data_IF_110463346960
#
_entry.id   IF_110463346960
#
_cell.length_a   1.000
_cell.length_b   1.000
_cell.length_c   1.000
_cell.angle_alpha   90.00
_cell.angle_beta   90.00
_cell.angle_gamma   90.00
#
_symmetry.space_group_name_H-M   'P 1'
#
loop_
_entity.id
_entity.type
_entity.pdbx_description
1 polymer ?
#
# COMPACT_ATOMS: atom_id res chain seq x y z
N UNK A 1 25.07 -6.00 -31.57
CA UNK A 1 25.14 -5.09 -31.55
C UNK A 1 24.08 -4.11 -30.14
N UNK A 2 25.03 -3.49 -29.45
CA UNK A 2 24.41 -2.90 -28.33
C UNK A 2 24.36 -1.52 -28.92
N UNK A 3 22.94 -1.54 -29.29
CA UNK A 3 22.27 -0.04 -29.53
C UNK A 3 22.61 0.46 -28.53
N UNK A 4 23.18 1.97 -28.62
CA UNK A 4 23.45 3.05 -27.88
C UNK A 4 22.38 3.29 -27.57
N UNK A 5 22.04 3.36 -25.87
CA UNK A 5 20.61 3.93 -25.71
C UNK A 5 20.91 5.29 -25.69
N UNK A 6 20.06 6.31 -26.34
CA UNK A 6 19.94 7.69 -26.29
C UNK A 6 19.79 8.03 -25.09
N UNK A 7 21.43 9.56 -25.22
CA UNK A 7 21.10 10.07 -24.07
C UNK A 7 19.97 11.43 -24.48
N UNK A 8 19.22 11.18 -22.98
CA UNK A 8 18.08 12.28 -22.51
C UNK A 8 16.53 11.12 -22.90
N UNK A 9 15.90 11.68 -22.03
CA UNK A 9 14.31 11.11 -21.63
C UNK A 9 13.41 11.16 -23.04
N UNK A 10 13.28 11.87 -23.72
CA UNK A 10 12.77 12.24 -24.75
C UNK A 10 12.93 11.28 -26.21
N UNK A 11 14.53 11.13 -26.10
CA UNK A 11 14.90 10.41 -27.01
C UNK A 11 14.59 8.94 -26.63
N UNK A 12 15.32 8.45 -25.57
CA UNK A 12 14.70 7.60 -24.78
C UNK A 12 12.98 6.84 -25.07
N UNK A 13 12.59 7.68 -24.43
CA UNK A 13 10.90 7.96 -24.97
C UNK A 13 10.52 7.01 -26.29
N UNK A 14 11.22 8.01 -27.34
CA UNK A 14 10.95 8.16 -28.56
C UNK A 14 11.31 6.37 -29.37
N UNK A 15 12.62 5.86 -28.32
CA UNK A 15 12.97 4.47 -28.95
C UNK A 15 11.88 3.33 -28.20
N UNK A 16 11.61 3.57 -26.93
CA UNK A 16 10.41 3.19 -26.55
C UNK A 16 9.43 2.54 -27.22
N UNK A 17 9.11 4.11 -27.37
CA UNK A 17 7.63 4.09 -28.30
C UNK A 17 7.49 3.08 -29.97
N UNK A 18 8.68 3.44 -30.51
CA UNK A 18 9.25 2.68 -31.67
C UNK A 18 9.97 1.17 -31.64
N UNK A 19 9.96 0.65 -30.47
CA UNK A 19 10.23 -0.54 -30.38
C UNK A 19 8.78 -1.11 -30.14
N UNK A 20 7.80 -0.34 -29.02
CA UNK A 20 6.33 -1.47 -29.16
C UNK A 20 5.85 -0.81 -30.46
N UNK A 21 5.94 -0.21 -31.39
CA UNK A 21 5.29 -0.17 -32.91
C UNK A 21 4.88 -2.00 -33.30
N UNK A 22 3.20 -1.59 -34.01
CA UNK A 22 2.92 -2.59 -34.48
C UNK A 22 2.95 -3.69 -33.82
N UNK A 23 3.01 -3.67 -32.20
CA UNK A 23 3.11 -4.77 -31.21
C UNK A 23 2.13 -4.84 -30.36
N UNK A 24 1.25 -5.48 -29.57
CA UNK A 24 0.26 -5.71 -28.67
C UNK A 24 1.10 -6.16 -27.48
N UNK A 25 1.03 -4.99 -26.64
CA UNK A 25 1.70 -5.36 -25.45
C UNK A 25 0.95 -4.43 -24.18
N UNK A 26 1.51 -5.35 -23.14
CA UNK A 26 0.51 -4.48 -21.80
C UNK A 26 1.97 -4.31 -20.99
N UNK A 27 2.38 -2.81 -20.75
CA UNK A 27 3.05 -1.87 -20.24
C UNK A 27 2.30 -2.23 -18.52
N UNK A 28 3.31 -2.53 -17.76
CA UNK A 28 3.28 -2.58 -16.10
C UNK A 28 4.38 -2.14 -15.46
N UNK A 29 4.10 -0.15 -14.51
CA UNK A 29 4.54 0.52 -13.91
C UNK A 29 4.24 0.24 -12.80
N UNK A 30 5.17 -0.07 -11.98
CA UNK A 30 4.59 -0.33 -10.57
C UNK A 30 5.40 0.96 -9.72
N UNK A 31 4.77 1.22 -8.68
CA UNK A 31 5.36 2.26 -7.82
C UNK A 31 5.92 3.52 -8.30
N UNK A 32 4.34 4.22 -9.19
CA UNK A 32 5.14 5.02 -10.02
C UNK A 32 4.73 6.58 -8.94
N UNK A 33 5.88 7.81 -8.83
CA UNK A 33 5.81 9.05 -8.05
C UNK A 33 4.82 10.03 -8.49
N UNK A 34 4.80 9.72 -10.11
CA UNK A 34 3.81 11.14 -10.74
C UNK A 34 3.48 11.04 -12.14
N UNK A 35 2.87 11.80 -12.78
CA UNK A 35 2.39 11.29 -14.20
C UNK A 35 3.63 11.36 -14.94
N UNK A 36 4.55 12.63 -14.88
CA UNK A 36 5.80 12.57 -15.63
C UNK A 36 6.38 11.57 -15.82
N UNK A 37 6.97 11.23 -14.88
CA UNK A 37 7.21 9.84 -14.96
C UNK A 37 6.98 8.91 -15.52
N UNK A 38 5.54 8.61 -15.31
CA UNK A 38 4.89 7.92 -16.48
C UNK A 38 4.77 8.20 -17.93
N UNK A 39 4.48 9.42 -17.92
CA UNK A 39 4.27 9.57 -19.28
C UNK A 39 5.19 9.35 -20.33
N UNK A 40 6.39 9.33 -20.06
CA UNK A 40 7.30 8.48 -21.52
C UNK A 40 7.36 7.11 -21.87
N UNK A 41 6.52 6.06 -20.50
CA UNK A 41 6.82 4.75 -20.70
C UNK A 41 5.56 4.72 -21.51
N UNK A 42 4.67 5.35 -21.57
CA UNK A 42 2.78 4.91 -22.21
C UNK A 42 2.83 4.58 -23.43
N UNK A 43 2.61 3.02 -23.58
CA UNK A 43 2.42 3.06 -25.35
C UNK A 43 1.30 3.76 -26.26
N UNK A 44 2.09 4.03 -26.98
CA UNK A 44 1.24 5.51 -28.17
C UNK A 44 0.47 4.54 -28.95
N UNK A 45 0.31 3.51 -29.19
CA UNK A 45 -0.89 2.56 -30.00
C UNK A 45 -1.72 1.89 -30.06
N UNK A 46 -2.71 1.54 -30.48
CA UNK A 46 -4.16 1.09 -30.07
C UNK A 46 -3.87 -0.46 -30.34
N UNK A 47 -4.51 -0.98 -29.43
CA UNK A 47 -3.92 -2.53 -28.81
C UNK A 47 -3.00 -2.57 -27.86
N UNK A 48 -1.98 -2.10 -28.01
CA UNK A 48 -1.37 -2.42 -26.36
C UNK A 48 -1.99 -1.60 -25.41
N UNK A 49 -1.70 -1.79 -23.97
CA UNK A 49 -2.41 -1.33 -22.74
C UNK A 49 -1.31 -0.83 -21.53
N UNK A 50 -1.54 -0.40 -20.31
CA UNK A 50 -0.73 0.22 -19.46
C UNK A 50 -0.88 -0.28 -18.21
N UNK A 51 -0.58 -0.93 -16.94
CA UNK A 51 -1.11 -0.90 -16.21
C UNK A 51 -0.18 -0.06 -14.99
N UNK A 52 -0.94 0.84 -14.00
CA UNK A 52 0.28 1.77 -13.38
C UNK A 52 -0.33 1.81 -12.21
N UNK A 53 0.76 1.36 -10.80
CA UNK A 53 0.41 1.49 -9.68
C UNK A 53 0.89 2.66 -8.81
N UNK A 54 0.22 3.07 -8.60
CA UNK A 54 0.86 4.34 -7.57
C UNK A 54 0.03 4.77 -6.41
N UNK A 55 0.81 5.41 -4.89
CA UNK A 55 0.36 5.45 -4.20
C UNK A 55 -0.49 6.77 -3.79
N UNK A 56 -0.35 7.55 -5.21
CA UNK A 56 -1.09 9.04 -5.21
C UNK A 56 -1.90 8.51 -6.24
N UNK A 57 -3.26 9.48 -6.90
CA UNK A 57 -3.53 9.35 -7.59
C UNK A 57 -2.54 9.94 -8.85
N UNK A 58 -2.82 9.49 -10.07
CA UNK A 58 -2.12 10.38 -11.29
C UNK A 58 -3.04 11.10 -12.16
N UNK A 59 -3.78 12.04 -11.78
CA UNK A 59 -4.72 12.61 -12.28
C UNK A 59 -3.93 13.50 -13.66
N UNK A 60 -2.98 13.30 -13.96
CA UNK A 60 -2.16 13.94 -15.01
C UNK A 60 -1.73 13.16 -16.58
N UNK A 61 -2.18 11.73 -15.99
CA UNK A 61 -2.11 10.79 -16.98
C UNK A 61 -3.44 10.73 -17.95
N UNK A 62 -3.82 11.44 -19.49
CA UNK A 62 -4.53 11.34 -20.17
C UNK A 62 -5.30 10.12 -20.31
N UNK A 63 -6.58 9.96 -20.37
CA UNK A 63 -7.18 9.04 -20.89
C UNK A 63 -7.11 7.71 -20.01
N UNK A 64 -6.24 7.69 -18.65
CA UNK A 64 -6.04 6.49 -17.77
C UNK A 64 -7.87 6.05 -16.96
N UNK A 65 -8.09 5.31 -16.56
CA UNK A 65 -9.22 4.98 -16.08
C UNK A 65 -8.48 4.77 -14.46
N UNK A 66 -8.61 5.69 -12.99
CA UNK A 66 -8.44 5.60 -12.36
C UNK A 66 -9.22 4.20 -11.07
N UNK A 67 -8.66 3.30 -10.49
CA UNK A 67 -8.67 2.29 -9.54
C UNK A 67 -8.55 2.46 -8.71
N UNK A 68 -9.30 3.30 -7.59
CA UNK A 68 -9.13 3.35 -6.02
C UNK A 68 -8.81 1.51 -5.60
N UNK A 69 -8.10 1.10 -4.87
CA UNK A 69 -7.89 -0.02 -4.39
C UNK A 69 -7.74 0.69 -2.49
N UNK A 70 -9.36 -0.10 -2.09
CA UNK A 70 -9.07 -0.63 -0.43
C UNK A 70 -8.85 -1.74 0.47
N UNK A 71 -8.94 -1.12 1.39
CA UNK A 71 -8.75 -2.78 2.37
C UNK A 71 -9.86 -3.68 1.72
N UNK A 72 -9.88 -4.83 1.96
CA UNK A 72 -10.68 -6.27 1.71
C UNK A 72 -12.16 -5.99 2.54
N UNK A 73 -13.39 -6.71 1.89
CA UNK A 73 -14.05 -6.47 2.65
C UNK A 73 -13.95 -7.51 3.31
N UNK A 74 -14.57 -8.00 5.09
CA UNK A 74 -14.93 -8.84 5.77
C UNK A 74 -14.67 -10.29 5.32
N UNK A 75 -16.01 -10.48 4.34
CA UNK A 75 -15.93 -11.94 3.61
C UNK A 75 -15.02 -11.85 3.09
N UNK A 76 -14.64 -11.25 2.17
CA UNK A 76 -13.00 -11.66 1.12
C UNK A 76 -12.01 -11.82 1.97
N UNK A 77 -11.61 -10.75 2.96
CA UNK A 77 -10.49 -10.77 4.15
C UNK A 77 -10.32 -12.54 4.55
N UNK A 78 -11.72 -12.30 5.30
CA UNK A 78 -11.88 -14.56 5.53
C UNK A 78 -11.29 -15.44 4.60
N UNK A 79 -11.80 -15.56 3.66
CA UNK A 79 -11.35 -15.92 2.35
C UNK A 79 -10.26 -16.26 2.29
N UNK A 80 -9.93 -14.97 1.83
CA UNK A 80 -7.89 -15.04 1.75
C UNK A 80 -7.72 -15.64 2.91
N UNK A 81 -7.15 -15.57 4.10
CA UNK A 81 -6.98 -16.44 5.16
C UNK A 81 -6.90 -17.79 4.95
N UNK A 82 -8.44 -18.31 4.72
CA UNK A 82 -8.98 -19.77 4.87
C UNK A 82 -7.62 -20.44 3.77
N UNK A 83 -8.19 -19.64 2.54
CA UNK A 83 -7.27 -20.07 1.20
C UNK A 83 -5.89 -20.09 1.50
N UNK A 84 -5.25 -19.39 2.00
CA UNK A 84 -3.55 -19.44 2.44
C UNK A 84 -3.64 -20.27 3.55
N UNK A 85 -4.31 -20.36 4.59
CA UNK A 85 -4.21 -21.87 5.99
C UNK A 85 -5.10 -22.53 5.19
N UNK A 86 -4.69 -23.89 4.83
CA UNK A 86 -5.61 -25.07 4.68
C UNK A 86 -5.31 -25.60 6.22
N UNK A 87 -6.67 -25.72 6.39
CA UNK A 87 -6.64 -26.69 7.41
C UNK A 87 -6.79 -25.80 8.44
N UNK A 88 -7.55 -24.51 8.22
CA UNK A 88 -7.18 -23.46 9.35
C UNK A 88 -8.02 -23.91 10.64
N UNK A 89 -8.09 -23.33 11.98
CA UNK A 89 -8.32 -23.95 12.97
C UNK A 89 -9.82 -23.51 13.04
N UNK A 90 -11.16 -24.82 13.26
CA UNK A 90 -12.71 -23.83 13.68
C UNK A 90 -12.38 -23.44 14.58
N UNK A 91 -13.36 -22.02 14.12
CA UNK A 91 -13.69 -21.03 15.57
C UNK A 91 -15.01 -21.62 16.88
N UNK A 92 -14.10 -21.37 17.72
CA UNK A 92 -14.97 -21.47 18.75
C UNK A 92 -16.04 -20.82 19.53
N UNK A 93 -16.05 -19.67 18.78
CA UNK A 93 -17.58 -19.08 18.77
C UNK A 93 -17.32 -18.15 17.50
N UNK A 94 -18.74 -18.15 16.66
CA UNK A 94 -19.46 -16.81 15.89
C UNK A 94 -18.76 -15.50 16.06
N UNK A 95 -17.90 -15.04 15.19
CA UNK A 95 -17.23 -13.66 15.21
C UNK A 95 -15.92 -13.56 15.42
N UNK A 96 -14.97 -15.02 16.01
CA UNK A 96 -13.73 -15.35 15.86
C UNK A 96 -12.85 -14.72 14.43
N UNK A 97 -13.42 -15.47 13.88
CA UNK A 97 -13.13 -15.04 12.01
C UNK A 97 -12.99 -13.30 11.77
N UNK A 98 -14.01 -12.95 12.07
CA UNK A 98 -13.94 -11.04 12.15
C UNK A 98 -13.31 -10.39 12.72
N UNK A 99 -13.40 -11.08 13.65
CA UNK A 99 -12.36 -10.18 15.04
C UNK A 99 -11.18 -10.61 14.00
N UNK A 100 -10.81 -11.83 13.94
CA UNK A 100 -8.89 -11.96 13.29
C UNK A 100 -8.57 -10.88 12.14
N UNK A 101 -9.76 -10.91 10.99
CA UNK A 101 -9.57 -9.90 10.17
C UNK A 101 -9.37 -8.47 10.12
N UNK A 102 -10.77 -7.96 11.15
CA UNK A 102 -10.53 -6.82 11.97
C UNK A 102 -9.00 -6.23 12.21
N UNK A 103 -8.70 -7.31 13.56
CA UNK A 103 -7.01 -6.81 14.04
C UNK A 103 -6.30 -7.07 12.68
N UNK A 104 -6.20 -6.96 12.04
CA UNK A 104 -5.21 -7.24 10.84
C UNK A 104 -5.76 -5.85 9.78
N UNK A 105 -6.92 -5.34 10.52
CA UNK A 105 -7.33 -4.10 9.03
C UNK A 105 -7.63 -4.25 8.18
N UNK A 106 -7.72 -5.44 7.77
CA UNK A 106 -8.49 -5.91 6.56
C UNK A 106 -7.36 -5.80 5.61
N UNK A 107 -6.15 -5.73 5.65
CA UNK A 107 -5.15 -5.50 5.01
C UNK A 107 -4.22 -6.57 4.39
N UNK A 108 -4.67 -6.46 2.68
CA UNK A 108 -4.39 -8.13 2.40
C UNK A 108 -2.97 -8.93 2.83
N UNK A 109 -1.98 -7.57 3.05
CA UNK A 109 -0.61 -8.11 3.37
C UNK A 109 -0.32 -8.52 4.87
N UNK A 110 -1.45 -7.79 5.87
CA UNK A 110 -1.32 -8.36 7.32
C UNK A 110 -1.96 -10.23 7.65
N UNK A 111 -3.13 -9.96 6.76
CA UNK A 111 -3.97 -11.28 6.18
C UNK A 111 -3.14 -12.58 5.84
N UNK A 112 -2.17 -11.94 4.65
CA UNK A 112 -1.70 -12.77 4.08
C UNK A 112 -0.08 -13.10 5.11
N UNK A 113 0.23 -12.53 5.88
CA UNK A 113 1.09 -12.89 7.27
C UNK A 113 0.47 -13.33 7.90
N UNK A 114 0.04 -13.55 8.59
CA UNK A 114 -1.15 -13.93 9.83
C UNK A 114 -1.59 -15.66 9.25
N UNK A 115 -2.15 -15.33 8.15
CA UNK A 115 -2.64 -17.00 7.37
C UNK A 115 -1.15 -17.75 7.47
N UNK A 116 0.04 -17.33 7.22
CA UNK A 116 1.14 -18.21 6.69
C UNK A 116 1.51 -18.34 8.17
N UNK A 117 1.80 -17.50 9.19
CA UNK A 117 1.88 -18.68 10.34
C UNK A 117 0.99 -19.32 11.49
N UNK A 118 -0.59 -19.32 10.83
CA UNK A 118 -0.97 -20.36 11.13
C UNK A 118 -1.45 -21.49 10.58
N UNK A 119 -0.95 -21.29 9.43
CA UNK A 119 -0.46 -22.69 8.32
C UNK A 119 0.77 -23.42 8.76
N UNK A 120 1.66 -22.17 9.56
CA UNK A 120 2.87 -23.20 10.46
C UNK A 120 2.67 -23.33 11.60
N UNK A 121 1.58 -23.41 12.32
CA UNK A 121 1.46 -23.75 13.61
C UNK A 121 -0.44 -23.93 13.64
N UNK A 122 -0.37 -25.03 13.45
CA UNK A 122 -1.92 -26.03 12.93
C UNK A 122 -2.33 -26.41 14.54
N UNK A 123 -1.41 -26.25 15.94
CA UNK A 123 -2.18 -26.81 17.04
C UNK A 123 -2.12 -25.53 17.90
N UNK A 124 -2.34 -24.30 17.19
CA UNK A 124 -3.43 -23.14 17.83
C UNK A 124 -4.26 -22.67 17.48
N UNK A 125 -4.96 -22.66 18.15
CA UNK A 125 -6.21 -22.04 17.94
C UNK A 125 -6.94 -20.95 17.26
N UNK A 126 -7.81 -20.42 17.10
CA UNK A 126 -8.10 -19.14 16.31
C UNK A 126 -8.21 -18.41 17.84
N UNK A 127 -8.33 -18.33 19.13
CA UNK A 127 -8.42 -17.43 19.58
C UNK A 127 -7.40 -17.58 20.17
N UNK A 128 -6.07 -17.83 20.20
CA UNK A 128 -4.70 -17.67 20.52
C UNK A 128 -4.25 -17.27 19.26
N UNK A 129 -4.35 -16.70 18.58
CA UNK A 129 -4.31 -16.12 17.51
C UNK A 129 -4.93 -14.61 17.64
N UNK A 130 -6.10 -14.87 18.02
CA UNK A 130 -6.52 -13.40 18.11
C UNK A 130 -6.06 -13.03 19.98
N UNK A 131 -5.58 -13.64 20.46
CA UNK A 131 -5.35 -13.20 21.63
C UNK A 131 -4.00 -12.11 21.63
N UNK A 132 -2.74 -12.80 20.98
CA UNK A 132 -1.98 -12.05 20.35
C UNK A 132 -1.92 -10.71 19.51
N UNK A 133 -2.80 -11.13 18.49
CA UNK A 133 -3.09 -9.72 17.83
C UNK A 133 -3.90 -8.72 18.67
N UNK A 134 -4.69 -8.85 19.83
CA UNK A 134 -5.12 -8.01 20.44
C UNK A 134 -4.06 -7.08 21.26
N UNK A 135 -2.70 -7.69 21.39
CA UNK A 135 -1.70 -6.58 22.11
C UNK A 135 -1.02 -5.82 21.10
N UNK A 136 -1.64 -4.54 21.14
CA UNK A 136 -1.27 -3.15 20.48
C UNK A 136 0.25 -3.26 20.00
N UNK A 137 1.15 -3.49 21.27
CA UNK A 137 2.29 -2.95 20.98
C UNK A 137 3.25 -3.94 20.81
N UNK A 138 2.86 -6.00 20.48
CA UNK A 138 3.36 -6.43 20.02
C UNK A 138 3.00 -7.16 18.76
N UNK A 139 1.42 -6.49 18.17
CA UNK A 139 0.75 -6.73 17.10
C UNK A 139 1.52 -6.85 16.05
N UNK A 140 2.48 -5.50 15.56
CA UNK A 140 3.15 -5.58 14.35
C UNK A 140 4.38 -6.23 14.67
N UNK A 141 4.92 -6.92 15.33
CA UNK A 141 6.29 -8.14 15.31
C UNK A 141 5.47 -9.36 15.23
N UNK A 142 4.29 -9.45 15.49
CA UNK A 142 3.25 -10.73 15.12
C UNK A 142 3.27 -10.60 13.43
N UNK A 143 3.33 -9.28 12.93
CA UNK A 143 2.54 -8.91 11.46
C UNK A 143 4.25 -8.77 10.36
N UNK A 144 4.62 -10.20 10.89
CA UNK A 144 6.20 -10.11 10.17
C UNK A 144 6.43 -11.84 9.69
N UNK A 145 6.79 -11.99 8.82
CA UNK A 145 7.41 -13.69 8.54
C UNK A 145 8.38 -13.60 7.21
N UNK A 146 9.00 -14.25 7.41
CA UNK A 146 10.12 -14.46 6.09
C UNK A 146 10.62 -13.14 5.80
N UNK A 147 10.67 -12.52 4.69
CA UNK A 147 10.42 -11.47 3.78
C UNK A 147 9.52 -10.43 3.84
N UNK A 148 8.35 -11.25 4.18
CA UNK A 148 6.67 -10.34 4.35
C UNK A 148 6.70 -9.27 6.05
N UNK A 149 6.83 -8.21 5.75
CA UNK A 149 6.66 -7.41 6.79
C UNK A 149 6.08 -6.15 6.87
N UNK A 150 4.95 -6.25 7.56
CA UNK A 150 4.02 -4.85 7.46
C UNK A 150 4.57 -3.52 7.99
N UNK A 151 5.32 -3.82 8.73
CA UNK A 151 6.02 -2.68 9.65
C UNK A 151 7.43 -2.13 8.46
N UNK A 152 8.19 -2.94 7.84
CA UNK A 152 8.64 -2.35 6.80
C UNK A 152 8.10 -2.01 5.60
N UNK A 153 7.16 -2.77 5.30
CA UNK A 153 5.83 -1.80 4.15
C UNK A 153 5.49 -0.54 4.63
N UNK A 154 5.37 -0.67 5.83
CA UNK A 154 4.62 1.14 5.78
C UNK A 154 6.01 2.44 6.02
N UNK A 155 6.94 1.98 6.89
CA UNK A 155 8.55 2.85 7.07
C UNK A 155 8.47 2.96 5.80
N UNK A 156 8.76 2.45 4.58
CA UNK A 156 8.85 2.44 3.29
C UNK A 156 8.56 3.21 2.57
N UNK A 157 7.25 3.38 2.97
CA UNK A 157 6.17 4.61 2.40
C UNK A 157 6.28 5.66 3.36
N UNK A 158 6.53 6.04 4.27
CA UNK A 158 6.73 7.30 5.48
C UNK A 158 8.38 7.53 5.28
N UNK A 159 8.93 6.95 4.48
CA UNK A 159 10.68 7.04 4.53
C UNK A 159 10.53 7.71 2.90
N UNK A 160 9.28 7.53 2.19
CA UNK A 160 9.92 7.62 0.38
C UNK A 160 9.12 9.38 0.82
N UNK A 161 8.02 9.48 1.68
CA UNK A 161 7.48 11.13 1.91
C UNK A 161 8.64 12.51 2.68
N UNK A 162 9.40 11.60 3.38
CA UNK A 162 10.34 11.92 4.15
C UNK A 162 11.48 12.62 3.15
N UNK A 163 11.89 11.94 2.28
CA UNK A 163 13.01 12.02 1.16
C UNK A 163 12.51 12.97 -0.19
N UNK A 164 11.00 13.11 0.05
CA UNK A 164 10.25 13.71 -1.11
C UNK A 164 11.21 15.24 -1.36
N UNK A 165 11.05 15.77 -2.78
CA UNK A 165 10.85 17.05 -3.38
C UNK A 165 10.13 17.91 -2.71
N UNK A 166 9.07 17.66 -2.35
CA UNK A 166 7.87 18.51 -2.11
C UNK A 166 7.91 18.61 -0.22
N UNK A 167 7.62 19.63 -0.51
CA UNK A 167 7.31 20.44 1.65
C UNK A 167 5.85 19.32 2.18
N UNK A 168 4.95 19.50 1.57
CA UNK A 168 3.78 18.88 1.45
C UNK A 168 4.01 17.60 2.16
N UNK A 169 5.09 16.48 1.08
CA UNK A 169 5.10 14.99 1.46
C UNK A 169 6.09 15.15 2.64
N UNK A 170 7.32 16.01 3.03
CA UNK A 170 8.10 16.39 4.11
C UNK A 170 6.92 16.30 5.47
N UNK A 171 6.54 17.17 5.23
CA UNK A 171 5.18 17.77 6.54
C UNK A 171 4.11 16.11 6.88
N UNK A 172 3.48 15.62 5.83
CA UNK A 172 3.24 13.94 6.09
C UNK A 172 4.11 13.38 6.86
N UNK A 173 4.80 12.84 6.41
CA UNK A 173 6.27 11.94 7.14
C UNK A 173 6.23 12.60 8.59
N UNK A 174 6.95 13.68 8.47
CA UNK A 174 6.89 14.31 10.06
C UNK A 174 5.77 14.81 11.20
N UNK A 175 4.18 14.40 10.16
CA UNK A 175 3.12 14.04 10.62
C UNK A 175 2.60 12.89 11.40
N UNK A 176 3.05 11.86 10.99
CA UNK A 176 3.05 10.50 11.12
C UNK A 176 2.73 10.20 12.39
N UNK A 177 3.83 10.69 13.09
CA UNK A 177 3.82 9.77 14.55
C UNK A 177 3.45 10.13 15.51
N UNK A 178 3.04 11.46 15.15
CA UNK A 178 1.67 12.40 16.20
C UNK A 178 0.21 11.20 15.90
N UNK A 179 -0.06 10.93 14.89
CA UNK A 179 -1.24 9.76 14.59
C UNK A 179 -1.46 8.68 15.61
N UNK A 180 -0.03 8.42 15.96
CA UNK A 180 0.21 7.19 16.99
C UNK A 180 -0.12 7.61 18.56
N UNK A 181 -0.29 8.60 19.01
CA UNK A 181 -0.25 9.76 20.40
C UNK A 181 -1.40 9.53 20.54
N UNK A 182 -2.82 9.57 19.62
CA UNK A 182 -4.05 9.76 19.88
C UNK A 182 -4.98 8.62 19.64
N UNK A 183 -5.48 7.82 20.68
CA UNK A 183 -6.31 7.10 20.10
C UNK A 183 -7.90 7.10 19.40
N UNK A 184 -7.89 8.07 18.90
CA UNK A 184 -8.56 8.37 17.79
C UNK A 184 -8.88 7.45 16.21
N UNK A 185 -10.08 6.95 16.33
CA UNK A 185 -10.14 6.02 14.91
C UNK A 185 -10.19 7.92 13.98
N UNK A 186 -10.46 8.64 14.39
CA UNK A 186 -10.26 9.57 13.22
C UNK A 186 -9.33 10.84 13.28
N UNK A 187 -8.83 11.51 12.36
CA UNK A 187 -7.82 12.46 12.85
C UNK A 187 -8.33 14.29 12.05
N UNK A 188 -8.81 14.93 12.93
CA UNK A 188 -9.46 16.33 12.42
C UNK A 188 -7.91 17.13 12.10
N UNK A 189 -8.10 17.87 11.09
CA UNK A 189 -7.00 18.65 10.59
C UNK A 189 -6.46 19.65 11.66
N UNK A 190 -7.34 19.78 12.77
CA UNK A 190 -7.25 20.90 13.83
C UNK A 190 -6.78 20.45 14.74
N UNK A 191 -6.95 19.06 15.17
CA UNK A 191 -5.92 18.29 16.18
C UNK A 191 -4.52 18.31 16.00
N UNK A 192 -4.41 17.76 14.64
CA UNK A 192 -3.12 17.20 14.31
C UNK A 192 -2.45 18.33 14.43
N UNK A 193 -3.24 20.15 14.00
CA UNK A 193 -2.24 21.06 13.72
C UNK A 193 -2.25 21.88 15.36
N UNK A 194 -2.83 21.54 16.07
CA UNK A 194 -2.62 21.57 17.69
C UNK A 194 -1.26 21.10 18.02
N UNK A 195 -1.38 20.23 17.73
CA UNK A 195 -0.51 19.08 17.92
C UNK A 195 1.18 19.14 17.77
N UNK A 196 0.98 19.60 16.63
CA UNK A 196 2.36 19.65 15.75
C UNK A 196 2.69 21.66 15.79
N UNK A 197 1.80 22.30 16.47
CA UNK A 197 1.83 23.61 16.39
C UNK A 197 2.43 24.36 14.81
N UNK A 198 1.45 24.02 13.72
CA UNK A 198 1.02 24.17 12.55
C UNK A 198 -0.22 24.85 12.43
N UNK A 199 0.07 25.85 11.03
CA UNK A 199 -1.30 26.08 10.28
C UNK A 199 -2.52 24.94 10.25
N UNK A 200 -3.83 25.18 10.48
CA UNK A 200 -4.79 23.84 10.18
C UNK A 200 -4.29 23.41 8.35
N UNK A 201 -4.39 24.39 7.75
CA UNK A 201 -4.64 24.19 6.29
C UNK A 201 -3.29 23.39 6.04
N UNK A 202 -2.14 23.69 6.43
CA UNK A 202 -0.91 22.96 6.47
C UNK A 202 -1.13 21.36 6.87
N UNK A 203 -1.45 21.22 7.73
CA UNK A 203 -2.12 19.79 8.61
C UNK A 203 -3.11 18.94 7.99
N UNK A 204 -4.12 19.41 7.36
CA UNK A 204 -5.08 19.21 6.23
C UNK A 204 -4.33 18.53 4.93
N UNK A 205 -3.60 19.75 4.59
CA UNK A 205 -2.31 18.26 3.33
C UNK A 205 -1.97 17.83 3.69
N UNK A 206 -1.35 17.96 4.75
CA UNK A 206 -0.39 16.74 5.48
C UNK A 206 -1.07 15.57 5.36
N UNK A 207 -2.51 15.73 6.05
CA UNK A 207 -3.32 14.44 6.29
C UNK A 207 -4.01 13.30 4.69
N UNK A 208 -3.91 14.49 3.97
CA UNK A 208 -4.19 14.00 2.47
C UNK A 208 -3.39 13.03 1.81
N UNK A 209 -2.35 13.24 2.63
CA UNK A 209 -0.76 13.07 1.97
C UNK A 209 -0.71 11.18 2.53
N UNK A 210 -0.89 11.28 3.52
CA UNK A 210 -0.64 10.20 4.53
C UNK A 210 -1.78 8.82 4.08
#
# INVERSE_FOLDING_TARGET
PHDQLPTGAEAASALHRRRLRGRRVLVVLDNALDAAQVAPLLPGEQGSAAIVTSRIPLLGVDGARHLHLDVLDPEEAVALVRTICVGAPEPDSSGEWAELVRLCGHLPLALRIIATRMAARPEWALGEWIAVLRDERGRMDQLAVADLDLRASLTAGIDQLARSGSETDREAAACFPYLGVSALARYLPGSLAALRGVPEERAAAALDRL
#
